data_IF_299427407199
#
_entry.id   IF_299427407199
#
_cell.length_a   1.000
_cell.length_b   1.000
_cell.length_c   1.000
_cell.angle_alpha   90.00
_cell.angle_beta   90.00
_cell.angle_gamma   90.00
#
_symmetry.space_group_name_H-M   'P 1'
#
loop_
_entity.id
_entity.type
_entity.pdbx_description
1 polymer ?
#
# COMPACT_ATOMS: atom_id res chain seq x y z
N UNK A 1 11.18 8.44 -20.97
CA UNK A 1 9.81 8.02 -20.61
C UNK A 1 9.06 7.34 -21.58
N UNK A 2 7.95 6.47 -21.92
CA UNK A 2 7.17 6.81 -22.58
C UNK A 2 6.41 7.39 -22.77
N UNK A 3 5.76 8.54 -23.12
CA UNK A 3 4.96 9.46 -22.70
C UNK A 3 3.57 9.41 -22.90
N UNK A 4 3.50 8.59 -24.27
CA UNK A 4 1.97 8.30 -24.88
C UNK A 4 1.48 7.27 -23.99
N UNK A 5 1.71 6.94 -22.71
CA UNK A 5 1.33 6.13 -21.69
C UNK A 5 0.23 6.45 -20.95
N UNK A 6 0.94 8.45 -20.81
CA UNK A 6 0.42 8.98 -19.76
C UNK A 6 -0.32 10.29 -20.93
N UNK A 7 -0.57 10.12 -21.62
CA UNK A 7 -0.87 11.10 -22.56
C UNK A 7 -2.40 11.39 -22.10
N UNK A 8 -3.37 10.53 -21.79
CA UNK A 8 -4.75 10.46 -21.47
C UNK A 8 -4.87 10.12 -20.03
N UNK A 9 -3.89 10.69 -19.03
CA UNK A 9 -3.85 10.10 -17.64
C UNK A 9 -5.18 11.25 -17.05
N UNK A 10 -6.31 10.25 -16.12
CA UNK A 10 -6.83 11.47 -15.60
C UNK A 10 -5.75 11.78 -14.07
N UNK A 11 -4.67 11.72 -13.87
CA UNK A 11 -4.03 12.11 -12.66
C UNK A 11 -2.98 13.06 -12.14
N UNK A 12 -3.34 13.62 -13.63
CA UNK A 12 -1.66 14.83 -14.25
C UNK A 12 -1.34 14.76 -15.83
N UNK A 13 -0.26 15.60 -15.78
CA UNK A 13 0.35 15.89 -17.47
C UNK A 13 1.72 15.64 -17.44
N UNK A 14 1.73 14.77 -18.98
CA UNK A 14 3.06 15.20 -19.43
C UNK A 14 3.68 16.66 -20.07
N UNK A 15 4.59 17.03 -19.13
CA UNK A 15 5.35 18.04 -19.63
C UNK A 15 6.46 18.04 -20.48
N UNK A 16 6.72 18.92 -21.68
CA UNK A 16 8.26 19.05 -22.15
C UNK A 16 9.16 19.45 -21.50
N UNK A 17 10.19 19.12 -21.11
CA UNK A 17 11.29 20.04 -20.35
C UNK A 17 12.10 21.43 -21.28
N UNK A 18 12.54 22.16 -20.31
CA UNK A 18 13.35 23.02 -21.16
C UNK A 18 14.79 22.50 -21.56
N UNK A 19 15.20 21.30 -20.58
CA UNK A 19 15.98 20.41 -20.89
C UNK A 19 15.98 19.32 -21.83
N UNK A 20 15.00 19.26 -22.38
CA UNK A 20 14.72 18.69 -23.85
C UNK A 20 14.56 16.75 -23.38
N UNK A 21 13.49 16.72 -22.41
CA UNK A 21 13.13 15.35 -21.73
C UNK A 21 11.35 16.04 -21.70
N UNK A 22 10.74 14.64 -21.79
CA UNK A 22 9.21 14.56 -20.89
C UNK A 22 9.61 14.68 -19.60
N UNK A 23 8.52 15.15 -18.61
CA UNK A 23 8.47 14.54 -17.19
C UNK A 23 7.14 14.99 -17.07
N UNK A 24 6.03 14.05 -16.06
CA UNK A 24 5.05 13.69 -15.32
C UNK A 24 4.45 14.66 -14.30
N UNK A 25 4.09 15.66 -14.61
CA UNK A 25 3.39 15.79 -13.72
C UNK A 25 1.89 15.75 -12.71
N UNK A 26 1.85 15.09 -11.73
CA UNK A 26 0.70 14.99 -11.38
C UNK A 26 0.01 16.16 -10.84
N UNK A 27 -1.40 16.10 -11.18
CA UNK A 27 -2.62 16.84 -10.42
C UNK A 27 -2.22 17.65 -9.21
N UNK A 28 -2.66 18.16 -8.59
CA UNK A 28 -2.57 18.89 -7.01
C UNK A 28 -3.84 18.50 -6.24
N UNK A 29 -3.29 17.50 -5.22
CA UNK A 29 -3.82 16.60 -4.28
C UNK A 29 -4.54 18.25 -3.37
N UNK A 30 -5.89 17.44 -2.94
CA UNK A 30 -6.63 16.90 -3.01
C UNK A 30 -7.48 16.86 -4.42
N UNK A 31 -7.38 15.85 -4.72
CA UNK A 31 -8.50 15.96 -6.73
C UNK A 31 -9.59 16.33 -5.72
N UNK A 32 -10.64 16.98 -7.22
CA UNK A 32 -12.26 16.92 -6.68
C UNK A 32 -12.73 15.58 -6.99
N UNK A 33 -13.80 14.94 -5.92
CA UNK A 33 -14.14 14.45 -5.99
C UNK A 33 -15.87 14.87 -6.72
N UNK A 34 -16.47 14.03 -7.35
CA UNK A 34 -17.95 13.94 -7.26
C UNK A 34 -18.32 12.80 -6.10
N UNK A 35 -19.25 13.49 -5.62
CA UNK A 35 -20.10 13.24 -4.60
C UNK A 35 -21.55 12.50 -5.31
N UNK A 36 -21.44 11.40 -5.66
CA UNK A 36 -22.27 11.15 -6.22
C UNK A 36 -22.97 9.80 -5.63
N UNK A 37 -24.29 9.33 -5.90
CA UNK A 37 -24.90 8.03 -5.19
C UNK A 37 -23.80 6.92 -5.46
N UNK A 38 -22.96 6.97 -6.46
CA UNK A 38 -22.17 5.61 -6.03
C UNK A 38 -21.27 5.75 -5.36
N UNK A 39 -20.54 7.01 -5.01
CA UNK A 39 -19.26 7.83 -4.26
C UNK A 39 -19.57 7.39 -3.10
N UNK A 40 -20.92 8.03 -2.86
CA UNK A 40 -21.43 8.31 -1.20
C UNK A 40 -22.10 6.77 -0.64
N UNK A 41 -22.67 5.95 -1.22
CA UNK A 41 -23.09 4.39 -0.84
C UNK A 41 -21.59 3.49 -1.03
N UNK A 42 -20.61 4.19 -1.51
CA UNK A 42 -18.99 2.79 -1.75
C UNK A 42 -18.50 3.49 -0.25
N UNK A 43 -18.10 4.75 0.05
CA UNK A 43 -17.88 5.16 1.48
C UNK A 43 -18.88 4.54 2.98
N UNK A 44 -20.15 4.94 2.46
CA UNK A 44 -20.88 4.25 3.51
C UNK A 44 -20.69 2.77 3.75
N UNK A 45 -20.73 1.67 2.74
CA UNK A 45 -20.45 0.43 2.83
C UNK A 45 -19.09 0.52 3.40
N UNK A 46 -17.75 1.04 2.89
CA UNK A 46 -16.09 0.99 3.31
C UNK A 46 -16.27 1.29 5.15
N UNK A 47 -16.78 2.22 5.67
CA UNK A 47 -16.88 2.93 6.57
C UNK A 47 -18.13 1.62 7.46
N UNK A 48 -18.95 1.26 7.30
CA UNK A 48 -19.89 0.21 8.00
C UNK A 48 -18.85 -1.27 7.87
N UNK A 49 -18.08 -2.15 6.76
CA UNK A 49 -17.09 -2.86 7.16
C UNK A 49 -16.26 -2.23 8.52
N UNK A 50 -15.51 -1.72 7.75
CA UNK A 50 -14.66 -0.99 9.03
C UNK A 50 -15.07 -1.22 10.88
N UNK A 51 -16.29 -0.58 11.00
CA UNK A 51 -17.37 -0.35 12.26
C UNK A 51 -17.41 -2.01 12.47
N UNK A 52 -17.62 -3.05 11.63
CA UNK A 52 -18.00 -4.18 11.63
C UNK A 52 -16.94 -4.73 12.10
N UNK A 53 -15.49 -4.62 11.50
CA UNK A 53 -13.90 -5.22 12.14
C UNK A 53 -13.95 -4.66 13.61
N UNK A 54 -14.29 -3.44 14.02
CA UNK A 54 -13.51 -2.48 14.93
C UNK A 54 -14.30 -3.41 16.08
N UNK A 55 -15.71 -3.31 16.07
CA UNK A 55 -17.01 -4.04 16.98
C UNK A 55 -16.70 -5.62 17.06
N UNK A 56 -16.26 -6.16 16.22
CA UNK A 56 -16.06 -7.99 15.96
C UNK A 56 -14.50 -8.34 16.72
N UNK A 57 -13.96 -7.31 16.77
CA UNK A 57 -12.40 -7.51 17.00
C UNK A 57 -12.31 -7.97 18.68
N UNK A 58 -11.99 -8.91 19.00
CA UNK A 58 -11.74 -9.68 20.56
C UNK A 58 -11.19 -8.50 21.28
N UNK A 59 -11.86 -8.12 22.02
CA UNK A 59 -12.05 -7.09 23.28
C UNK A 59 -9.78 -7.42 23.86
N UNK A 60 -9.58 -8.82 24.03
CA UNK A 60 -8.40 -9.45 24.24
C UNK A 60 -7.49 -10.55 23.16
N UNK A 61 -7.42 -9.75 21.94
CA UNK A 61 -7.01 -10.58 21.13
C UNK A 61 -5.38 -10.46 21.10
N UNK A 62 -4.87 -11.44 21.48
CA UNK A 62 -3.10 -11.89 21.84
C UNK A 62 -2.24 -11.36 20.06
N UNK A 63 -1.14 -10.76 20.48
CA UNK A 63 -0.72 -10.33 19.60
C UNK A 63 -0.19 -10.66 18.05
N UNK A 64 -1.00 -12.02 17.88
CA UNK A 64 -0.60 -12.71 17.14
C UNK A 64 -1.70 -12.28 15.52
N UNK A 65 -2.71 -11.86 15.66
CA UNK A 65 -3.82 -11.67 14.87
C UNK A 65 -3.49 -10.67 13.97
N UNK A 66 -3.03 -9.05 14.60
CA UNK A 66 -2.29 -8.74 13.34
C UNK A 66 -1.11 -8.87 12.88
N UNK A 67 -0.10 -9.75 13.20
CA UNK A 67 0.71 -10.00 12.87
C UNK A 67 0.64 -11.26 11.74
N UNK A 68 -0.28 -11.66 11.64
CA UNK A 68 -0.86 -12.93 10.00
C UNK A 68 -1.20 -11.73 9.47
N UNK A 69 -2.03 -10.46 9.85
CA UNK A 69 -2.85 -10.13 8.53
C UNK A 69 -1.94 -9.27 8.30
N UNK A 70 -0.47 -8.34 8.86
CA UNK A 70 0.19 -7.66 8.10
C UNK A 70 1.45 -8.76 7.10
N UNK A 71 1.44 -9.94 7.50
CA UNK A 71 2.06 -11.25 6.75
C UNK A 71 1.51 -11.22 5.37
N UNK A 72 0.24 -11.28 6.16
CA UNK A 72 -0.60 -11.77 4.22
C UNK A 72 -0.51 -10.30 3.36
N UNK A 73 -0.74 -9.33 4.29
CA UNK A 73 -0.21 -7.87 3.17
C UNK A 73 0.86 -7.95 2.91
N UNK A 74 2.56 -8.34 3.26
CA UNK A 74 3.30 -8.04 2.68
C UNK A 74 3.72 -9.07 1.43
N UNK A 75 2.49 -10.25 1.29
CA UNK A 75 2.71 -11.22 0.64
C UNK A 75 1.99 -10.46 -0.68
N UNK A 76 0.71 -9.75 -0.55
CA UNK A 76 0.34 -8.97 -1.64
C UNK A 76 0.88 -8.02 -2.34
N UNK A 77 1.49 -7.37 -1.21
CA UNK A 77 2.84 -5.85 -1.59
C UNK A 77 3.45 -6.32 -2.45
N UNK A 78 4.03 -7.59 -2.22
CA UNK A 78 5.22 -8.27 -3.23
C UNK A 78 4.70 -8.47 -4.67
N UNK A 79 3.13 -9.42 -4.44
CA UNK A 79 2.54 -9.50 -5.74
C UNK A 79 2.22 -8.17 -6.61
N UNK A 80 1.88 -6.92 -5.91
CA UNK A 80 1.31 -5.72 -6.92
C UNK A 80 3.23 -5.27 -7.38
N UNK A 81 4.01 -5.42 -6.70
CA UNK A 81 5.68 -5.59 -6.95
C UNK A 81 6.20 -6.11 -8.22
N UNK A 82 4.98 -6.97 -8.73
CA UNK A 82 5.37 -7.90 -10.03
C UNK A 82 6.17 -9.27 -9.28
N UNK A 83 6.18 -9.75 -7.90
CA UNK A 83 7.09 -10.33 -7.23
C UNK A 83 6.23 -11.40 -6.58
N UNK A 84 6.62 -13.33 -7.76
CA UNK A 84 5.96 -14.09 -6.89
C UNK A 84 6.94 -14.56 -5.27
N UNK A 85 5.69 -14.52 -4.37
CA UNK A 85 5.76 -14.65 -2.81
C UNK A 85 4.63 -15.05 -2.23
N UNK A 86 4.87 -16.90 -2.21
CA UNK A 86 3.95 -17.28 -0.68
C UNK A 86 4.01 -17.18 0.41
N UNK A 87 2.86 -17.65 1.35
CA UNK A 87 3.18 -17.39 2.85
C UNK A 87 3.99 -18.37 3.42
N UNK A 88 4.48 -19.67 2.90
CA UNK A 88 5.38 -20.25 3.64
C UNK A 88 6.63 -19.95 3.49
N UNK A 89 6.81 -19.39 2.23
CA UNK A 89 8.08 -19.22 1.52
C UNK A 89 8.62 -17.68 2.68
N UNK A 90 7.09 -16.62 2.79
CA UNK A 90 7.34 -16.03 3.86
C UNK A 90 7.89 -16.24 5.37
N UNK A 91 7.15 -16.61 5.89
CA UNK A 91 7.83 -17.92 7.08
C UNK A 91 9.00 -18.32 7.16
N UNK A 92 9.14 -19.09 6.30
CA UNK A 92 10.61 -19.53 6.16
C UNK A 92 11.76 -18.38 6.21
N UNK A 93 11.45 -17.84 5.24
CA UNK A 93 12.82 -16.46 5.27
C UNK A 93 12.77 -15.31 6.85
N UNK A 94 11.87 -15.63 7.23
CA UNK A 94 11.23 -15.35 8.73
C UNK A 94 12.04 -15.82 9.49
N UNK A 95 11.71 -17.59 9.38
CA UNK A 95 12.50 -18.16 10.50
C UNK A 95 13.66 -18.31 10.21
N UNK A 96 14.12 -17.89 9.14
CA UNK A 96 15.95 -18.62 8.70
C UNK A 96 16.65 -17.10 8.41
N UNK A 97 15.91 -16.27 8.45
CA UNK A 97 16.72 -14.87 8.77
C UNK A 97 17.00 -14.79 7.24
N UNK A 98 17.31 -15.80 6.45
CA UNK A 98 17.88 -15.69 4.94
C UNK A 98 16.77 -15.42 3.98
N UNK A 99 16.34 -14.37 2.90
CA UNK A 99 15.55 -14.31 2.19
C UNK A 99 15.77 -15.25 0.49
N UNK A 100 15.33 -16.23 0.58
CA UNK A 100 15.54 -17.31 -0.69
C UNK A 100 15.33 -16.55 -1.85
N UNK A 101 14.53 -15.69 -2.11
CA UNK A 101 14.18 -14.85 -3.41
C UNK A 101 13.95 -13.14 -3.43
N UNK A 102 13.79 -12.48 -4.09
CA UNK A 102 13.67 -11.35 -4.50
C UNK A 102 12.12 -10.86 -3.70
N UNK A 103 11.20 -11.55 -3.85
CA UNK A 103 9.91 -11.08 -2.95
C UNK A 103 9.55 -11.87 -1.68
N UNK A 104 10.47 -12.89 -1.30
CA UNK A 104 10.97 -13.15 -0.25
C UNK A 104 11.30 -12.01 1.09
N UNK A 105 12.55 -11.03 0.10
CA UNK A 105 13.07 -10.09 0.47
C UNK A 105 12.53 -8.80 1.12
N UNK A 106 11.21 -8.77 -0.20
CA UNK A 106 10.51 -7.46 -0.25
C UNK A 106 9.29 -7.39 0.84
N UNK A 107 8.99 -9.06 1.02
CA UNK A 107 8.30 -9.24 2.39
C UNK A 107 8.55 -8.95 3.44
N UNK A 108 9.80 -9.45 3.90
CA UNK A 108 10.46 -9.29 4.82
C UNK A 108 10.64 -7.77 5.43
N UNK A 109 11.09 -7.22 4.17
CA UNK A 109 11.17 -5.52 4.41
C UNK A 109 10.03 -4.73 4.31
N UNK A 110 9.33 -4.77 3.80
CA UNK A 110 7.35 -4.42 3.97
C UNK A 110 6.93 -4.68 5.63
N UNK A 111 7.25 -5.56 6.20
CA UNK A 111 7.25 -6.13 7.59
C UNK A 111 7.84 -5.59 8.54
N UNK A 112 8.98 -5.25 8.33
CA UNK A 112 10.09 -4.38 9.25
C UNK A 112 10.15 -2.66 9.08
N UNK A 113 9.63 -2.21 7.87
CA UNK A 113 9.38 -0.77 7.41
C UNK A 113 8.06 -0.63 8.28
N UNK A 114 7.11 -1.48 8.27
CA UNK A 114 5.85 -1.63 9.02
C UNK A 114 6.14 -1.42 10.47
N UNK A 115 6.40 -2.36 11.06
CA UNK A 115 6.81 -2.73 12.57
C UNK A 115 7.52 -1.09 12.96
N UNK A 116 8.39 -0.54 12.10
CA UNK A 116 9.45 0.62 12.52
C UNK A 116 9.01 2.06 12.46
N UNK A 117 7.51 1.82 12.31
CA UNK A 117 7.13 3.05 11.67
C UNK A 117 6.82 3.63 13.24
N UNK A 118 7.15 5.07 13.22
CA UNK A 118 6.67 5.64 14.53
C UNK A 118 5.87 6.81 14.30
N UNK A 119 4.81 6.24 14.38
CA UNK A 119 3.72 7.36 14.04
C UNK A 119 3.62 8.42 15.22
N UNK A 120 3.96 8.03 16.41
CA UNK A 120 3.13 8.33 17.47
C UNK A 120 4.28 9.89 17.75
N UNK A 121 5.75 9.33 17.23
CA UNK A 121 6.89 10.84 17.28
C UNK A 121 6.93 11.36 15.85
N UNK A 122 6.70 10.56 15.14
CA UNK A 122 6.62 10.89 13.25
C UNK A 122 5.60 10.86 13.07
N UNK A 123 4.69 11.90 13.18
CA UNK A 123 3.36 11.79 12.09
C UNK A 123 3.78 11.68 11.04
N UNK A 124 2.98 11.19 10.01
CA UNK A 124 2.76 10.76 8.70
C UNK A 124 2.63 12.70 7.87
N UNK A 125 4.11 12.86 7.51
CA UNK A 125 4.15 13.85 7.20
C UNK A 125 4.24 13.84 5.43
N UNK A 126 4.23 15.62 4.83
CA UNK A 126 4.91 15.79 3.61
C UNK A 126 5.86 16.49 3.99
N UNK A 127 7.07 16.02 4.73
CA UNK A 127 8.46 16.86 4.99
C UNK A 127 9.18 17.39 3.61
#
# INVERSE_FOLDING_TARGET
MDSYLFAASPSGRVLHTGTGYDAFVPDPLPPQLSWRSHTVNALSRASYAIGTIRGQAPVEDPPHFEALLLRRDAVSAARIEGQHLGIGELLTAEATGAPGSRGARLGLNYIRAFERARLEELPLSLR
#
